data_IF_055120881445
#
_entry.id   IF_055120881445
#
_cell.length_a   1.000
_cell.length_b   1.000
_cell.length_c   1.000
_cell.angle_alpha   90.00
_cell.angle_beta   90.00
_cell.angle_gamma   90.00
#
_symmetry.space_group_name_H-M   'P 1'
#
loop_
_entity.id
_entity.type
_entity.pdbx_description
1 polymer ?
#
# COMPACT_ATOMS: atom_id res chain seq x y z
N UNK A 1 -12.06 10.77 -2.22
CA UNK A 1 -10.79 10.37 -1.66
C UNK A 1 -10.26 9.42 -1.32
N UNK A 2 -9.15 8.49 -2.35
CA UNK A 2 -8.59 7.45 -2.19
C UNK A 2 -7.59 7.19 -1.42
N UNK A 3 -7.25 6.43 -1.10
CA UNK A 3 -6.27 5.75 0.47
C UNK A 3 -5.47 4.68 0.14
N UNK A 4 -4.21 4.52 -0.65
CA UNK A 4 -3.61 3.41 -0.89
C UNK A 4 -3.03 3.35 0.80
N UNK A 5 -3.62 1.14 0.88
CA UNK A 5 -3.07 1.17 2.19
C UNK A 5 -1.58 0.62 2.08
N UNK A 6 -0.76 0.14 2.40
CA UNK A 6 0.41 -0.54 1.95
C UNK A 6 0.67 -1.14 3.31
N UNK A 7 1.39 -2.74 3.07
CA UNK A 7 2.03 -3.77 4.51
C UNK A 7 2.75 -4.34 3.58
N UNK A 8 3.76 -3.78 4.05
CA UNK A 8 5.22 -4.45 3.13
C UNK A 8 5.37 -5.40 4.49
N UNK A 9 5.44 -6.70 4.05
CA UNK A 9 5.95 -8.21 4.67
C UNK A 9 7.67 -7.94 4.25
N UNK A 10 8.23 -9.15 4.58
CA UNK A 10 9.47 -9.48 4.12
C UNK A 10 9.75 -10.16 2.80
N UNK A 11 8.28 -10.78 2.31
CA UNK A 11 8.69 -10.75 0.60
C UNK A 11 7.28 -10.70 -0.09
N UNK A 12 6.15 -10.20 0.72
CA UNK A 12 5.19 -9.74 0.08
C UNK A 12 4.83 -8.21 0.91
N UNK A 13 4.09 -7.73 -0.30
CA UNK A 13 3.48 -6.17 -0.40
C UNK A 13 1.87 -6.54 -0.48
N UNK A 14 0.92 -6.35 1.20
CA UNK A 14 -0.57 -6.27 0.59
C UNK A 14 -0.30 -4.76 0.53
N UNK A 15 -1.91 -4.82 -0.40
CA UNK A 15 -2.37 -3.21 -1.08
C UNK A 15 -3.97 -3.24 -0.94
N UNK A 16 -4.53 -2.34 -0.46
CA UNK A 16 -5.77 -2.01 -0.35
C UNK A 16 -5.62 -0.36 -0.66
N UNK A 17 -6.85 -0.60 -1.28
CA UNK A 17 -7.70 0.96 -2.04
C UNK A 17 -8.60 1.23 -1.25
N UNK A 18 -8.79 2.16 -0.27
CA UNK A 18 -9.89 2.59 0.43
C UNK A 18 -10.36 4.07 -0.11
N UNK A 19 -12.26 3.97 -0.09
CA UNK A 19 -12.66 5.43 -1.02
C UNK A 19 -13.94 5.29 -0.30
N UNK A 20 -14.21 6.36 0.53
CA UNK A 20 -15.69 6.95 1.16
C UNK A 20 -15.70 5.63 2.47
N UNK A 21 -14.79 4.87 3.27
CA UNK A 21 -14.96 3.84 3.94
C UNK A 21 -15.22 2.25 2.99
N UNK A 22 -15.18 2.12 1.57
CA UNK A 22 -15.28 0.69 1.22
C UNK A 22 -14.37 0.64 0.63
N UNK A 23 -13.41 -0.85 0.73
CA UNK A 23 -12.72 -0.97 0.06
C UNK A 23 -12.73 -1.46 -1.47
N UNK A 24 -11.96 -0.59 -2.31
CA UNK A 24 -11.94 -0.79 -3.67
C UNK A 24 -11.35 -2.01 -4.24
N UNK A 25 -10.01 -2.42 -3.83
CA UNK A 25 -8.83 -2.99 -4.02
C UNK A 25 -8.60 -3.91 -2.85
N UNK A 26 -8.62 -4.71 -2.82
CA UNK A 26 -7.78 -5.49 -1.87
C UNK A 26 -6.72 -6.83 -2.78
N UNK A 27 -5.54 -6.66 -2.39
CA UNK A 27 -4.72 -7.66 -3.29
C UNK A 27 -3.02 -7.79 -2.33
N UNK A 28 -2.13 -8.50 -2.87
CA UNK A 28 -0.89 -8.90 -2.69
C UNK A 28 0.07 -8.95 -3.81
N UNK A 29 1.39 -8.33 -3.89
CA UNK A 29 2.30 -8.87 -4.96
C UNK A 29 3.70 -9.14 -4.00
N UNK A 30 4.29 -10.17 -4.80
CA UNK A 30 5.70 -10.55 -4.07
C UNK A 30 6.51 -8.96 -4.07
N UNK A 31 7.33 -9.04 -2.73
CA UNK A 31 8.14 -8.11 -2.46
C UNK A 31 9.47 -8.29 -2.63
N UNK A 32 10.20 -7.91 -3.88
CA UNK A 32 11.82 -7.64 -3.67
C UNK A 32 12.80 -6.36 -2.98
N UNK A 33 12.80 -6.31 -1.86
CA UNK A 33 13.76 -5.51 -1.34
C UNK A 33 14.98 -4.92 -2.06
N UNK A 34 15.53 -5.74 -2.77
CA UNK A 34 16.68 -5.37 -3.97
C UNK A 34 16.62 -4.69 -4.74
N UNK A 35 14.91 -4.86 -5.35
CA UNK A 35 14.39 -4.10 -6.36
C UNK A 35 12.89 -3.79 -6.25
N UNK A 36 12.99 -2.94 -5.24
CA UNK A 36 11.72 -2.19 -5.07
C UNK A 36 10.91 -1.47 -6.11
N UNK A 37 11.19 -1.12 -7.42
CA UNK A 37 11.13 -0.67 -8.58
C UNK A 37 9.95 -1.50 -9.31
N UNK A 38 10.19 -3.31 -9.29
CA UNK A 38 9.50 -4.22 -9.54
C UNK A 38 8.41 -4.55 -8.75
N UNK A 39 8.97 -4.38 -7.65
CA UNK A 39 7.31 -4.44 -6.22
C UNK A 39 6.45 -3.24 -7.03
N UNK A 40 6.90 -2.29 -6.84
CA UNK A 40 5.96 -1.01 -7.20
C UNK A 40 5.46 -0.92 -8.59
N UNK A 41 5.93 -1.60 -9.85
CA UNK A 41 5.43 -1.38 -10.83
C UNK A 41 4.41 -3.02 -10.85
N UNK A 42 4.44 -4.09 -10.36
CA UNK A 42 3.27 -4.78 -10.06
C UNK A 42 2.14 -4.51 -8.79
N UNK A 43 2.52 -3.16 -8.16
CA UNK A 43 1.30 -2.56 -7.34
C UNK A 43 0.69 -1.39 -8.46
N UNK A 44 1.69 -0.92 -9.18
CA UNK A 44 0.46 -0.14 -10.15
C UNK A 44 0.10 -0.55 -11.47
N UNK A 45 0.74 -2.23 -12.05
CA UNK A 45 -0.22 -2.82 -13.00
C UNK A 45 -1.77 -3.54 -11.90
N UNK A 46 -1.48 -4.03 -10.75
CA UNK A 46 -2.97 -4.47 -9.93
C UNK A 46 -3.70 -3.15 -10.27
N UNK A 47 -3.51 -1.68 -9.60
CA UNK A 47 -4.54 -0.37 -9.85
C UNK A 47 -4.99 -0.52 -10.81
N UNK A 48 -4.69 -0.75 -12.07
CA UNK A 48 -4.80 -0.19 -13.95
C UNK A 48 -5.81 -1.25 -13.69
N UNK A 49 -5.09 -2.36 -13.74
CA UNK A 49 -6.58 -3.86 -13.12
C UNK A 49 -7.86 -3.71 -12.85
N UNK A 50 -7.46 -2.70 -11.73
CA UNK A 50 -8.63 -2.59 -11.12
C UNK A 50 -9.48 -0.94 -11.35
N UNK A 51 -8.67 -0.58 -12.44
CA UNK A 51 -9.88 0.53 -12.85
C UNK A 51 -9.14 1.74 -11.75
N UNK A 52 -8.34 1.87 -11.18
CA UNK A 52 -8.06 3.22 -10.11
C UNK A 52 -6.89 3.91 -10.45
N UNK A 53 -7.49 5.24 -11.20
CA UNK A 53 -7.11 5.83 -11.88
C UNK A 53 -6.17 6.93 -11.23
N UNK A 54 -6.40 7.13 -9.76
CA UNK A 54 -5.71 7.98 -8.71
C UNK A 54 -5.71 7.69 -7.30
N UNK A 55 -4.94 8.08 -6.94
CA UNK A 55 -4.46 7.85 -5.33
C UNK A 55 -4.10 9.33 -5.01
N UNK A 56 -4.71 9.60 -3.53
CA UNK A 56 -4.69 11.09 -3.09
C UNK A 56 -3.59 10.98 -1.70
N UNK A 57 -3.82 9.66 -1.22
CA UNK A 57 -2.40 9.74 0.21
C UNK A 57 -2.47 7.96 0.12
N UNK A 58 -1.43 7.95 0.57
CA UNK A 58 -0.65 6.52 0.76
C UNK A 58 -0.35 6.80 2.21
N UNK A 59 -1.01 5.63 3.11
CA UNK A 59 -0.75 4.81 4.01
C UNK A 59 0.20 3.33 4.47
N UNK A 60 1.34 3.63 5.51
CA UNK A 60 2.11 2.50 5.49
C UNK A 60 1.50 2.21 6.85
N UNK A 61 1.45 0.94 7.06
CA UNK A 61 1.65 0.05 7.96
C UNK A 61 2.89 -0.34 8.55
N UNK A 62 3.13 0.76 9.62
CA UNK A 62 4.16 0.17 10.28
C UNK A 62 4.61 -0.67 11.63
N UNK A 63 5.56 -1.79 11.69
CA UNK A 63 5.70 -2.59 12.48
C UNK A 63 5.77 -2.53 14.10
N UNK A 64 6.26 -1.41 14.02
CA UNK A 64 6.81 -1.11 15.67
C UNK A 64 7.01 0.47 15.79
N UNK A 65 6.73 1.32 16.65
CA UNK A 65 6.61 2.86 16.13
C UNK A 65 7.63 3.38 17.72
N UNK A 66 8.14 2.27 18.20
CA UNK A 66 9.10 2.62 19.55
C UNK A 66 7.69 3.13 20.93
N UNK A 67 8.12 4.00 21.63
CA UNK A 67 7.91 4.79 22.05
C UNK A 67 7.52 6.45 21.90
N UNK A 68 7.63 6.49 20.38
CA UNK A 68 7.15 7.92 20.12
C UNK A 68 6.36 8.09 19.52
N UNK A 69 6.38 7.06 18.37
CA UNK A 69 5.11 6.74 17.03
C UNK A 69 4.34 6.11 17.92
N UNK A 70 2.81 7.12 18.53
CA UNK A 70 1.81 6.44 19.15
C UNK A 70 0.93 6.93 18.65
N UNK A 71 0.92 7.66 17.12
CA UNK A 71 -0.31 8.15 16.56
C UNK A 71 0.16 8.29 14.84
N UNK A 72 -0.97 8.15 14.08
CA UNK A 72 -0.50 8.67 12.76
C UNK A 72 0.33 9.67 13.04
N UNK A 73 1.38 9.71 11.63
CA UNK A 73 2.22 10.66 11.58
C UNK A 73 2.35 10.85 9.93
N UNK A 74 3.02 11.82 9.63
CA UNK A 74 3.36 12.52 8.21
C UNK A 74 5.15 12.33 8.55
#
# INVERSE_FOLDING_TARGET
MSVLVLNAGSSSLKVSVVEAGATLLQTGVDADRDAPERTLAAVRAALAEAGIEGIDVVGHRIVHGGERLVAPVL
#
